data_IF_919629474939
#
_entry.id   IF_919629474939
#
_cell.length_a   1.000
_cell.length_b   1.000
_cell.length_c   1.000
_cell.angle_alpha   90.00
_cell.angle_beta   90.00
_cell.angle_gamma   90.00
#
_symmetry.space_group_name_H-M   'P 1'
#
loop_
_entity.id
_entity.type
_entity.pdbx_description
1 polymer ?
#
# COMPACT_ATOMS: atom_id res chain seq x y z
N UNK A 1 6.36 15.75 6.21
CA UNK A 1 5.49 14.43 6.73
C UNK A 1 4.85 13.59 5.42
N UNK A 2 4.47 14.52 4.13
CA UNK A 2 3.45 14.19 3.53
C UNK A 2 4.36 13.32 2.42
N UNK A 3 5.53 13.70 2.04
CA UNK A 3 6.95 13.47 1.35
C UNK A 3 7.01 12.33 1.59
N UNK A 4 7.43 11.87 2.82
CA UNK A 4 8.21 10.36 3.80
C UNK A 4 6.93 9.52 3.33
N UNK A 5 5.47 9.73 3.77
CA UNK A 5 4.91 9.29 3.74
C UNK A 5 4.39 8.68 2.13
N UNK A 6 4.47 9.16 1.70
CA UNK A 6 4.45 8.94 -0.08
C UNK A 6 5.94 7.73 -0.69
N UNK A 7 7.46 7.90 0.23
CA UNK A 7 8.42 7.61 -0.07
C UNK A 7 7.93 5.82 0.70
N UNK A 8 7.60 5.87 2.03
CA UNK A 8 7.08 4.91 2.60
C UNK A 8 5.72 3.95 1.98
N UNK A 9 5.36 4.66 1.53
CA UNK A 9 4.20 3.97 0.78
C UNK A 9 4.35 3.46 -0.78
N UNK A 10 5.05 4.06 -1.62
CA UNK A 10 6.04 3.24 -2.51
C UNK A 10 6.85 2.25 -2.29
N UNK A 11 7.67 2.07 -1.27
CA UNK A 11 8.73 0.78 -0.90
C UNK A 11 7.60 0.16 -0.09
N UNK A 12 6.30 -0.34 0.47
CA UNK A 12 5.73 -0.99 1.05
C UNK A 12 5.18 -2.06 -0.55
N UNK A 13 4.88 -0.70 -1.74
CA UNK A 13 3.81 -1.60 -2.83
C UNK A 13 5.27 -2.54 -3.68
N UNK A 14 6.38 -1.88 -3.10
CA UNK A 14 7.55 -2.73 -3.98
C UNK A 14 8.21 -3.63 -3.33
N UNK A 15 8.08 -3.70 -1.93
CA UNK A 15 8.24 -4.94 -1.31
C UNK A 15 7.17 -6.00 -0.97
N UNK A 16 5.58 -5.26 -1.74
CA UNK A 16 3.92 -5.97 -1.91
C UNK A 16 4.80 -7.13 -2.89
N UNK A 17 5.24 -6.35 -4.02
CA UNK A 17 5.39 -6.70 -5.82
C UNK A 17 6.22 -8.24 -5.71
N UNK A 18 7.65 -7.44 -4.39
CA UNK A 18 8.96 -8.41 -4.48
C UNK A 18 8.10 -9.97 -3.95
N UNK A 19 7.28 -10.05 -2.55
CA UNK A 19 6.99 -11.12 -1.87
C UNK A 19 6.30 -11.53 -2.74
N UNK A 20 5.47 -10.87 -3.37
CA UNK A 20 4.49 -11.71 -4.43
C UNK A 20 5.10 -12.30 -5.82
N UNK A 21 6.36 -11.73 -5.98
CA UNK A 21 6.74 -12.71 -6.89
C UNK A 21 7.99 -13.73 -7.03
N UNK A 22 8.46 -13.66 -5.99
CA UNK A 22 8.80 -14.72 -4.62
C UNK A 22 8.03 -15.90 -4.64
N UNK A 23 6.85 -15.55 -4.02
CA UNK A 23 6.01 -16.59 -3.50
C UNK A 23 5.10 -17.33 -5.04
N UNK A 24 4.92 -16.47 -5.73
CA UNK A 24 4.32 -17.27 -6.84
C UNK A 24 5.48 -17.94 -7.94
N UNK A 25 6.70 -17.67 -7.78
CA UNK A 25 7.97 -18.62 -8.17
C UNK A 25 8.08 -19.70 -7.52
N UNK A 26 7.69 -19.59 -5.89
CA UNK A 26 8.23 -20.62 -5.24
C UNK A 26 7.11 -21.67 -5.63
N UNK A 27 6.30 -21.42 -5.61
CA UNK A 27 4.88 -21.89 -5.99
C UNK A 27 4.94 -22.95 -7.47
N UNK A 28 5.34 -21.95 -8.15
CA UNK A 28 5.54 -22.68 -9.74
C UNK A 28 6.32 -23.71 -9.98
N UNK A 29 7.68 -23.22 -9.57
CA UNK A 29 9.04 -24.20 -9.15
C UNK A 29 8.41 -25.78 -8.49
N UNK A 30 7.67 -25.78 -7.87
CA UNK A 30 7.32 -26.36 -6.31
C UNK A 30 6.38 -27.42 -7.29
N UNK A 31 5.25 -26.68 -7.78
CA UNK A 31 4.25 -27.24 -8.43
C UNK A 31 4.96 -28.35 -10.18
N UNK A 32 5.42 -27.55 -11.00
CA UNK A 32 6.44 -28.37 -11.80
C UNK A 32 7.21 -29.55 -11.31
N UNK A 33 7.52 -29.57 -10.06
CA UNK A 33 8.19 -30.59 -9.29
C UNK A 33 7.60 -31.84 -8.80
N UNK A 34 5.73 -31.68 -8.67
CA UNK A 34 4.91 -32.32 -8.03
C UNK A 34 4.86 -32.80 -6.88
N UNK A 35 5.60 -31.14 -5.79
CA UNK A 35 5.70 -31.16 -4.18
C UNK A 35 4.37 -30.54 -4.02
N UNK A 36 3.79 -30.12 -4.82
CA UNK A 36 2.71 -28.83 -4.12
C UNK A 36 1.31 -29.91 -4.10
N UNK A 37 1.08 -30.30 -3.43
CA UNK A 37 -0.33 -31.12 -3.31
C UNK A 37 -1.59 -29.88 -3.63
N UNK A 38 -2.73 -30.65 -4.28
CA UNK A 38 -3.94 -29.48 -4.55
C UNK A 38 -4.41 -28.56 -3.54
N UNK A 39 -4.47 -29.02 -2.47
CA UNK A 39 -4.68 -27.89 -1.42
C UNK A 39 -3.84 -26.73 -1.09
N UNK A 40 -2.61 -27.05 -1.30
CA UNK A 40 -1.21 -25.95 -0.92
C UNK A 40 -1.22 -24.86 -2.23
N UNK A 41 -1.98 -25.33 -3.38
CA UNK A 41 -1.91 -24.59 -4.73
C UNK A 41 -3.10 -23.83 -4.59
N UNK A 42 -4.23 -24.57 -4.14
CA UNK A 42 -5.71 -23.80 -3.51
C UNK A 42 -5.26 -22.38 -2.88
N UNK A 43 -4.21 -22.59 -1.48
CA UNK A 43 -3.84 -21.95 -0.65
C UNK A 43 -3.34 -20.62 -1.32
N UNK A 44 -1.87 -21.07 -2.54
CA UNK A 44 -1.00 -19.70 -3.18
C UNK A 44 -2.09 -19.08 -3.82
N UNK A 45 -3.04 -19.50 -4.77
CA UNK A 45 -4.09 -18.89 -4.91
C UNK A 45 -4.64 -18.32 -4.33
N UNK A 46 -5.73 -18.39 -3.14
CA UNK A 46 -6.16 -17.63 -1.94
C UNK A 46 -5.23 -16.11 -1.70
N UNK A 47 -3.97 -16.69 -1.54
CA UNK A 47 -3.08 -15.85 -1.53
C UNK A 47 -2.90 -14.31 -2.46
N UNK A 48 -2.42 -15.43 -3.42
CA UNK A 48 -2.52 -14.09 -4.67
C UNK A 48 -3.41 -13.18 -4.72
N UNK A 49 -4.68 -13.81 -4.95
CA UNK A 49 -5.97 -12.79 -4.96
C UNK A 49 -6.01 -12.15 -4.24
N UNK A 50 -5.58 -12.24 -2.49
CA UNK A 50 -5.69 -11.29 -1.45
C UNK A 50 -4.55 -10.35 -1.81
N UNK A 51 -3.56 -10.66 -2.15
CA UNK A 51 -2.50 -9.63 -2.32
C UNK A 51 -2.60 -8.56 -4.01
N UNK A 52 -3.54 -9.07 -4.62
CA UNK A 52 -3.87 -8.20 -5.56
C UNK A 52 -4.91 -7.31 -4.92
N UNK A 53 -5.36 -7.56 -3.60
CA UNK A 53 -6.58 -6.48 -3.26
C UNK A 53 -5.55 -5.55 -2.85
N UNK A 54 -4.80 -6.08 -1.45
CA UNK A 54 -3.64 -5.14 -1.13
C UNK A 54 -3.33 -4.10 -2.21
N UNK A 55 -2.16 -4.48 -3.47
CA UNK A 55 -2.26 -3.80 -4.49
C UNK A 55 -2.61 -2.71 -4.86
N UNK A 56 -3.83 -3.04 -4.99
CA UNK A 56 -5.17 -2.12 -5.43
C UNK A 56 -4.84 -0.75 -4.23
N UNK A 57 -5.38 -1.39 -2.82
CA UNK A 57 -5.25 -0.14 -2.06
C UNK A 57 -3.86 0.62 -1.93
N UNK A 58 -2.73 -0.37 -2.00
CA UNK A 58 -1.22 0.24 -2.26
C UNK A 58 -1.60 1.62 -3.43
N UNK A 59 -1.87 1.11 -4.08
CA UNK A 59 -1.53 2.64 -5.46
C UNK A 59 -3.35 3.37 -5.31
N UNK A 60 -4.18 3.36 -4.65
CA UNK A 60 -4.69 4.38 -4.40
C UNK A 60 -4.29 5.39 -3.05
N UNK A 61 -3.92 4.57 -2.12
CA UNK A 61 -3.11 5.19 -0.87
C UNK A 61 -1.83 6.00 -1.30
N UNK A 62 -1.27 5.38 -2.62
CA UNK A 62 -0.17 6.74 -3.14
C UNK A 62 -0.45 7.34 -4.10
N UNK A 63 -1.73 7.25 -4.80
CA UNK A 63 -2.10 8.52 -5.69
C UNK A 63 -2.65 8.99 -4.88
N UNK A 64 -3.23 9.05 -4.05
CA UNK A 64 -4.04 9.79 -2.78
C UNK A 64 -2.94 10.72 -2.01
N UNK A 65 -1.82 10.16 -1.72
CA UNK A 65 -0.73 10.73 -0.87
C UNK A 65 0.07 11.78 -1.64
N UNK A 66 0.27 11.70 -3.15
CA UNK A 66 0.71 11.91 -4.22
C UNK A 66 0.17 13.17 -4.42
N UNK A 67 -1.48 13.31 -4.43
CA UNK A 67 -2.22 14.93 -4.58
C UNK A 67 -1.76 14.88 -3.43
N UNK A 68 -1.65 14.77 -2.71
CA UNK A 68 -1.55 15.97 -1.42
C UNK A 68 -0.20 16.57 -1.18
N UNK A 69 0.76 15.71 -1.69
CA UNK A 69 2.36 16.05 -1.95
C UNK A 69 2.45 17.09 -2.86
N UNK A 70 1.66 17.39 -4.16
CA UNK A 70 1.48 18.02 -5.27
C UNK A 70 0.70 19.08 -4.61
N UNK A 71 -0.70 19.23 -3.77
CA UNK A 71 -0.94 20.30 -3.14
C UNK A 71 0.13 21.22 -2.20
N UNK A 72 0.85 20.43 -1.68
CA UNK A 72 1.99 21.09 -0.23
C UNK A 72 2.71 21.98 -1.66
N UNK A 73 3.07 21.32 -2.68
CA UNK A 73 4.08 21.82 -3.57
C UNK A 73 3.71 23.34 -4.18
N UNK A 74 2.32 23.41 -4.60
CA UNK A 74 1.42 24.32 -5.17
C UNK A 74 1.01 25.37 -4.47
N UNK A 75 1.32 25.47 -2.73
CA UNK A 75 0.43 25.92 -1.97
C UNK A 75 -1.22 26.01 -1.93
N UNK A 76 -1.42 25.02 -2.41
CA UNK A 76 -2.97 24.72 -2.71
C UNK A 76 -3.79 24.29 -1.88
N UNK A 77 -3.82 24.85 -0.08
CA UNK A 77 -4.55 24.69 0.76
C UNK A 77 -5.56 24.14 0.46
N UNK A 78 -6.54 24.47 -0.25
CA UNK A 78 -8.23 24.13 -0.47
C UNK A 78 -8.18 22.40 -0.80
N UNK A 79 -7.26 22.35 -1.84
CA UNK A 79 -6.67 20.83 -2.06
C UNK A 79 -6.26 19.96 -0.92
N UNK A 80 -5.50 20.68 -0.45
CA UNK A 80 -4.67 19.91 0.66
C UNK A 80 -5.61 19.73 2.42
N UNK A 81 -6.65 20.38 2.29
CA UNK A 81 -7.27 20.29 3.32
C UNK A 81 -9.19 19.31 2.41
N UNK A 82 -8.91 19.16 1.45
CA UNK A 82 -9.99 18.29 1.22
C UNK A 82 -9.59 16.78 0.90
N UNK A 83 -8.53 16.93 0.39
CA UNK A 83 -7.63 15.40 1.12
C UNK A 83 -7.02 14.51 2.45
N UNK A 84 -6.99 15.50 3.18
CA UNK A 84 -6.89 15.60 4.56
C UNK A 84 -8.21 15.05 4.85
N UNK A 85 -7.92 13.30 5.41
CA UNK A 85 -9.05 12.55 5.88
C UNK A 85 -8.27 11.53 6.69
N UNK A 86 -8.61 11.41 8.08
CA UNK A 86 -8.60 10.40 9.27
C UNK A 86 -8.80 9.06 8.65
N UNK A 87 -10.34 8.98 7.63
CA UNK A 87 -10.22 7.56 6.82
C UNK A 87 -9.37 6.39 6.09
N UNK A 88 -9.10 7.96 5.29
CA UNK A 88 -8.02 7.25 5.10
C UNK A 88 -6.22 7.24 4.80
N UNK A 89 -6.03 8.31 6.01
CA UNK A 89 -4.95 7.46 7.14
C UNK A 89 -5.44 6.45 7.53
N UNK A 90 -6.36 5.37 8.63
CA UNK A 90 -6.50 4.32 9.02
C UNK A 90 -6.23 3.89 7.70
N UNK A 91 -6.87 3.57 7.17
CA UNK A 91 -6.86 2.64 5.44
C UNK A 91 -5.32 2.59 5.22
N UNK A 92 -4.40 3.37 5.24
CA UNK A 92 -2.62 2.84 4.59
C UNK A 92 -2.48 2.92 5.74
N UNK A 93 -2.86 2.79 7.02
CA UNK A 93 -1.95 2.29 8.20
C UNK A 93 -2.39 0.50 8.29
N UNK A 94 -3.69 0.00 8.17
CA UNK A 94 -4.31 -1.59 8.14
C UNK A 94 -3.43 -1.96 6.96
N UNK A 95 -3.33 -1.20 5.52
CA UNK A 95 -3.31 -2.00 4.10
C UNK A 95 -2.54 -1.92 3.64
N UNK A 96 -1.50 -0.57 3.98
CA UNK A 96 -0.20 -0.33 2.94
C UNK A 96 1.00 0.01 4.36
N UNK A 97 1.03 -0.77 5.41
CA UNK A 97 1.72 -0.49 6.04
C UNK A 97 2.07 0.25 7.40
N UNK A 98 2.76 -0.12 8.11
CA UNK A 98 2.22 1.08 9.30
C UNK A 98 2.80 2.30 9.27
N UNK A 99 4.38 2.45 8.56
CA UNK A 99 4.78 3.38 8.50
C UNK A 99 4.09 4.36 7.82
N UNK A 100 3.93 4.60 6.54
CA UNK A 100 3.42 5.21 5.61
C UNK A 100 2.00 6.15 6.30
N UNK A 101 0.75 4.98 7.20
CA UNK A 101 -0.70 4.74 7.90
C UNK A 101 0.07 6.04 9.06
N UNK A 102 0.86 6.09 9.84
CA UNK A 102 1.19 6.66 10.86
C UNK A 102 1.65 8.46 10.27
N UNK A 103 2.54 8.35 9.59
CA UNK A 103 3.03 9.59 8.78
C UNK A 103 1.51 10.38 8.29
N UNK A 104 0.74 9.54 7.58
CA UNK A 104 -0.39 10.15 7.34
C UNK A 104 -1.20 11.11 8.21
N UNK A 105 -1.51 9.91 9.56
CA UNK A 105 -1.97 10.48 11.07
C UNK A 105 -1.74 11.66 11.23
N UNK A 106 -0.02 11.44 11.17
CA UNK A 106 0.10 13.23 12.18
C UNK A 106 0.50 13.91 10.77
N UNK A 107 0.02 13.86 9.71
CA UNK A 107 0.04 14.96 8.72
C UNK A 107 -1.53 15.40 9.01
N UNK A 108 -2.34 14.67 9.09
CA UNK A 108 -3.44 14.72 9.03
C UNK A 108 -3.78 15.93 10.58
N UNK A 109 -3.06 15.37 11.57
CA UNK A 109 -3.32 16.80 12.81
C UNK A 109 -3.09 18.07 12.20
N UNK A 110 -1.85 17.76 11.65
CA UNK A 110 -1.12 19.27 11.22
C UNK A 110 -1.59 19.66 10.38
N UNK A 111 -2.89 19.64 9.36
CA UNK A 111 -3.09 20.45 8.21
C UNK A 111 -4.68 20.30 8.51
N UNK A 112 -4.84 20.24 9.83
CA UNK A 112 -6.21 20.66 10.57
C UNK A 112 -5.67 21.45 11.44
N UNK A 113 -5.02 21.97 11.97
CA UNK A 113 -4.15 22.88 12.67
C UNK A 113 -4.09 24.16 12.13
#
# INVERSE_FOLDING_TARGET
>A
MVLVALIFAILALIGEIVVLGLVGFAGAVMSEQGIVSPAASAELGVIGFLSVIFLIIDVVVISRTWKMYSAVNNGDIATLKSLNSLGWAIVALIFSGVIPGVLLLIAHGRIED
#
